data_IF_765138896715
#
_entry.id   IF_765138896715
#
_cell.length_a   1.000
_cell.length_b   1.000
_cell.length_c   1.000
_cell.angle_alpha   90.00
_cell.angle_beta   90.00
_cell.angle_gamma   90.00
#
_symmetry.space_group_name_H-M   'P 1'
#
loop_
_entity.id
_entity.type
_entity.pdbx_description
1 polymer ?
#
# COMPACT_ATOMS: atom_id res chain seq x y z
N UNK A 1 31.42 33.01 24.24
CA UNK A 1 31.96 31.87 23.24
C UNK A 1 32.46 30.59 24.57
N UNK A 2 31.56 29.97 23.98
CA UNK A 2 30.85 28.48 24.63
C UNK A 2 31.50 27.39 23.78
N UNK A 3 32.63 26.90 23.90
CA UNK A 3 33.23 25.93 23.24
C UNK A 3 32.17 24.20 23.81
N UNK A 4 31.03 23.98 22.89
CA UNK A 4 30.54 22.68 22.72
C UNK A 4 31.74 21.47 22.15
N UNK A 5 32.42 21.09 23.53
CA UNK A 5 32.96 19.53 23.13
C UNK A 5 32.00 18.38 22.77
N UNK A 6 32.28 18.15 21.17
CA UNK A 6 31.39 17.10 20.31
C UNK A 6 31.97 15.96 21.02
N UNK A 7 31.52 14.81 21.96
CA UNK A 7 31.71 14.10 22.17
C UNK A 7 30.62 12.64 22.29
N UNK A 8 29.33 12.39 21.45
CA UNK A 8 29.05 11.25 21.63
C UNK A 8 27.99 10.70 20.02
N UNK A 9 28.60 11.60 19.41
CA UNK A 9 28.18 11.05 17.87
C UNK A 9 28.43 9.79 16.95
N UNK A 10 29.74 9.14 17.62
CA UNK A 10 30.38 8.13 16.96
C UNK A 10 29.76 6.33 16.89
N UNK A 11 28.53 6.72 17.94
CA UNK A 11 27.81 5.43 18.17
C UNK A 11 26.62 5.21 17.42
N UNK A 12 26.10 6.39 17.18
CA UNK A 12 25.01 5.93 16.02
C UNK A 12 24.98 5.54 14.70
N UNK A 13 26.28 6.34 14.04
CA UNK A 13 27.01 6.16 12.70
C UNK A 13 27.07 4.53 12.68
N UNK A 14 27.84 4.25 13.78
CA UNK A 14 27.74 2.51 13.52
C UNK A 14 27.04 1.63 13.76
N UNK A 15 25.68 1.84 14.10
CA UNK A 15 24.68 0.77 13.54
C UNK A 15 23.56 1.08 12.30
N UNK A 16 24.07 1.94 11.70
CA UNK A 16 23.17 2.18 10.38
C UNK A 16 23.99 1.84 9.14
N UNK A 17 25.27 1.79 9.81
CA UNK A 17 26.05 0.73 8.52
C UNK A 17 26.09 -1.13 8.22
N UNK A 18 25.47 -1.18 9.29
CA UNK A 18 24.91 -2.65 8.84
C UNK A 18 24.11 -3.16 8.35
N UNK A 19 23.12 -2.41 7.80
CA UNK A 19 21.77 -3.18 7.03
C UNK A 19 21.16 -1.79 6.18
N UNK A 20 21.54 -2.42 5.52
CA UNK A 20 21.25 -1.74 3.90
C UNK A 20 21.83 -0.46 3.67
N UNK A 21 21.29 0.47 2.37
CA UNK A 21 22.48 1.28 2.15
C UNK A 21 21.57 2.31 3.19
N UNK A 22 22.39 3.21 3.47
CA UNK A 22 21.90 4.59 4.47
C UNK A 22 20.58 5.04 3.31
N UNK A 23 19.41 5.75 3.67
CA UNK A 23 18.64 6.29 3.08
C UNK A 23 18.97 8.09 3.26
N UNK A 24 20.09 7.87 3.92
CA UNK A 24 20.74 9.48 4.58
C UNK A 24 21.56 9.81 3.33
N UNK A 25 21.90 10.66 2.20
CA UNK A 25 22.51 11.80 1.92
C UNK A 25 23.01 12.58 1.58
N UNK A 26 24.51 13.19 1.29
CA UNK A 26 24.80 14.35 1.84
C UNK A 26 23.65 15.48 0.98
N UNK A 27 22.76 15.30 0.59
CA UNK A 27 21.70 16.23 0.03
C UNK A 27 20.84 16.35 1.14
N UNK A 28 20.54 15.70 1.85
CA UNK A 28 19.52 16.15 2.89
C UNK A 28 20.27 17.33 3.74
N UNK A 29 20.76 17.92 3.68
CA UNK A 29 20.93 19.23 4.69
C UNK A 29 20.36 19.76 3.44
N UNK A 30 19.91 19.62 2.37
CA UNK A 30 19.33 21.03 1.12
C UNK A 30 18.02 20.88 1.22
N UNK A 31 17.51 22.01 1.32
CA UNK A 31 16.11 22.07 1.38
C UNK A 31 14.88 21.51 0.31
N UNK A 32 15.46 20.77 -0.49
CA UNK A 32 14.96 20.14 -1.71
C UNK A 32 13.72 19.18 -1.87
N UNK A 33 13.78 18.45 -0.58
CA UNK A 33 12.84 17.30 -0.37
C UNK A 33 11.93 17.52 0.71
N UNK A 34 11.69 18.42 1.15
CA UNK A 34 11.12 18.86 2.42
C UNK A 34 9.54 18.90 2.12
N UNK A 35 8.98 18.31 3.17
CA UNK A 35 7.20 18.25 3.08
C UNK A 35 7.04 18.12 4.62
N UNK A 36 6.10 18.88 5.03
CA UNK A 36 5.58 19.01 6.12
C UNK A 36 4.51 17.65 6.68
N UNK A 37 3.53 17.76 5.56
CA UNK A 37 2.58 16.80 4.88
C UNK A 37 2.67 15.33 5.23
N UNK A 38 1.54 14.78 5.47
CA UNK A 38 1.39 13.20 5.99
C UNK A 38 2.23 12.70 4.78
N UNK A 39 2.56 11.65 5.04
CA UNK A 39 3.50 10.34 4.35
C UNK A 39 2.44 9.82 2.83
N UNK A 40 1.52 10.42 3.11
CA UNK A 40 0.42 9.85 2.09
C UNK A 40 0.45 10.69 0.51
N UNK A 41 1.01 11.96 0.90
CA UNK A 41 1.42 13.03 -0.12
C UNK A 41 2.22 12.32 -1.15
N UNK A 42 1.22 11.93 -2.49
CA UNK A 42 2.28 11.23 -3.63
C UNK A 42 3.45 12.47 -4.34
N UNK A 43 4.24 11.43 -5.11
CA UNK A 43 5.32 11.88 -5.48
C UNK A 43 5.12 12.59 -6.81
N UNK A 44 3.81 12.60 -7.24
CA UNK A 44 3.18 13.00 -8.33
C UNK A 44 2.05 13.76 -8.48
N UNK A 45 1.65 14.80 -9.19
CA UNK A 45 0.56 15.55 -9.06
C UNK A 45 -0.45 15.21 -10.26
N UNK A 46 -0.23 13.89 -10.99
CA UNK A 46 -1.27 13.14 -11.73
C UNK A 46 -2.65 13.04 -10.98
N UNK A 47 -3.87 13.49 -11.67
CA UNK A 47 -4.89 13.27 -10.38
C UNK A 47 -5.38 12.23 -10.14
N UNK A 48 -5.30 11.16 -11.46
CA UNK A 48 -5.75 9.89 -11.24
C UNK A 48 -4.14 8.88 -10.63
N UNK A 49 -3.10 9.35 -10.53
CA UNK A 49 -2.75 8.48 -9.53
C UNK A 49 -3.07 7.72 -8.09
N UNK A 50 -2.65 6.56 -8.43
CA UNK A 50 -3.26 5.32 -7.33
C UNK A 50 -2.43 4.01 -6.67
N UNK A 51 -2.94 4.14 -5.87
CA UNK A 51 -2.00 2.59 -5.20
C UNK A 51 -2.98 1.92 -4.76
N UNK A 52 -3.03 0.78 -4.86
CA UNK A 52 -3.79 -0.31 -4.70
C UNK A 52 -3.04 -1.87 -4.33
N UNK A 53 -4.22 -2.44 -3.63
CA UNK A 53 -4.38 -3.78 -3.16
C UNK A 53 -4.57 -4.45 -4.63
N UNK A 54 -4.49 -5.79 -4.56
CA UNK A 54 -5.21 -6.66 -5.59
C UNK A 54 -5.07 -8.25 -5.01
N UNK A 55 -6.08 -9.02 -4.65
CA UNK A 55 -6.41 -10.08 -4.20
C UNK A 55 -7.14 -11.31 -5.04
N UNK A 56 -6.83 -12.61 -5.30
CA UNK A 56 -7.52 -13.50 -5.89
C UNK A 56 -7.30 -14.69 -5.37
N UNK A 57 -8.76 -15.93 -5.43
CA UNK A 57 -8.16 -16.83 -5.20
C UNK A 57 -9.37 -17.47 -5.42
N UNK A 58 -9.56 -18.79 -5.59
CA UNK A 58 -10.63 -19.98 -6.06
C UNK A 58 -10.26 -20.89 -5.23
N UNK A 59 -11.79 -22.15 -4.94
CA UNK A 59 -11.52 -23.34 -4.60
C UNK A 59 -11.00 -24.32 -5.34
N UNK A 60 -10.25 -25.06 -4.73
CA UNK A 60 -9.07 -25.93 -5.45
C UNK A 60 -10.68 -27.14 -6.61
N UNK A 61 -11.78 -27.50 -6.18
CA UNK A 61 -12.38 -27.91 -6.88
C UNK A 61 -13.31 -26.76 -8.31
N UNK A 62 -13.05 -25.57 -8.09
CA UNK A 62 -13.54 -24.57 -8.62
C UNK A 62 -15.28 -24.51 -7.99
N UNK A 63 -15.28 -24.65 -6.79
CA UNK A 63 -16.45 -23.95 -6.13
C UNK A 63 -17.05 -22.74 -6.42
N UNK A 64 -15.90 -21.88 -6.15
CA UNK A 64 -16.04 -20.46 -6.10
C UNK A 64 -14.71 -19.93 -6.87
N UNK A 65 -14.62 -18.34 -7.11
CA UNK A 65 -13.88 -17.80 -7.36
C UNK A 65 -14.27 -16.20 -6.89
N UNK A 66 -12.80 -15.80 -6.38
CA UNK A 66 -13.19 -13.95 -5.78
C UNK A 66 -11.87 -13.33 -6.23
N UNK A 67 -12.39 -12.12 -6.40
CA UNK A 67 -11.46 -10.86 -6.55
C UNK A 67 -11.89 -9.47 -5.22
N UNK A 68 -10.45 -9.03 -5.19
CA UNK A 68 -10.65 -8.37 -4.12
C UNK A 68 -9.47 -7.13 -4.36
N UNK A 69 -10.44 -5.76 -4.45
CA UNK A 69 -9.64 -4.35 -4.85
C UNK A 69 -9.47 -3.53 -3.72
N UNK A 70 -8.70 -2.99 -3.40
CA UNK A 70 -8.88 -1.54 -2.51
C UNK A 70 -7.77 -0.74 -2.99
N UNK A 71 -8.20 0.56 -3.41
CA UNK A 71 -7.26 1.57 -3.85
C UNK A 71 -7.06 2.67 -3.18
N UNK A 72 -6.19 3.55 -2.59
CA UNK A 72 -5.79 4.62 -2.39
C UNK A 72 -5.78 5.81 -3.96
N UNK A 73 -6.43 6.98 -3.84
CA UNK A 73 -6.43 7.95 -4.93
C UNK A 73 -6.13 9.39 -4.28
N UNK A 74 -5.15 9.31 -3.52
CA UNK A 74 -4.56 10.34 -2.63
C UNK A 74 -4.43 11.95 -3.63
N UNK A 75 -4.37 12.41 -4.73
CA UNK A 75 -4.36 13.81 -5.30
C UNK A 75 -6.52 13.56 -5.56
N UNK A 76 -7.18 12.54 -5.41
CA UNK A 76 -8.70 12.92 -5.15
C UNK A 76 -9.20 13.02 -3.99
N UNK A 77 -8.18 12.54 -3.02
CA UNK A 77 -8.38 12.18 -1.36
C UNK A 77 -9.49 11.16 -1.02
N UNK A 78 -9.41 9.88 -1.74
CA UNK A 78 -10.38 8.82 -1.69
C UNK A 78 -9.69 7.88 -1.71
N UNK A 79 -10.60 7.20 -0.72
CA UNK A 79 -9.84 5.55 -0.91
C UNK A 79 -11.49 4.69 -1.30
N UNK A 80 -11.46 3.58 -1.47
CA UNK A 80 -11.98 3.03 -2.46
C UNK A 80 -12.01 1.03 -1.84
N UNK A 81 -12.90 0.53 -2.23
CA UNK A 81 -12.65 -1.28 -2.24
C UNK A 81 -13.94 -1.82 -2.88
N UNK A 82 -13.63 -3.40 -2.98
CA UNK A 82 -14.87 -3.70 -4.04
C UNK A 82 -13.91 -5.52 -3.29
N UNK A 83 -15.32 -5.75 -3.44
CA UNK A 83 -14.82 -7.50 -3.38
C UNK A 83 -15.88 -8.10 -4.15
N UNK A 84 -15.52 -9.13 -5.41
CA UNK A 84 -16.73 -9.70 -5.57
C UNK A 84 -16.56 -11.39 -5.82
N UNK A 85 -17.33 -12.19 -5.46
CA UNK A 85 -17.44 -13.42 -5.05
C UNK A 85 -18.81 -14.23 -6.16
N UNK A 86 -17.57 -15.28 -7.02
CA UNK A 86 -18.96 -16.17 -7.78
C UNK A 86 -18.79 -17.36 -7.15
N UNK A 87 -20.17 -17.51 -7.07
CA UNK A 87 -20.22 -19.00 -6.71
C UNK A 87 -22.00 -19.59 -7.22
N UNK A 88 -21.97 -20.70 -7.70
CA UNK A 88 -22.82 -21.41 -8.33
C UNK A 88 -23.02 -20.41 -9.51
N UNK A 89 -22.11 -20.07 -10.46
CA UNK A 89 -22.55 -19.12 -11.38
C UNK A 89 -23.13 -17.73 -10.75
N UNK A 90 -23.46 -17.44 -10.25
CA UNK A 90 -24.21 -16.20 -9.76
C UNK A 90 -22.83 -14.64 -8.83
N UNK A 91 -22.65 -13.97 -9.56
CA UNK A 91 -21.62 -13.10 -8.82
C UNK A 91 -22.76 -12.43 -7.91
N UNK A 92 -21.99 -12.33 -6.61
CA UNK A 92 -22.42 -11.06 -5.11
C UNK A 92 -21.24 -10.50 -5.57
N UNK A 93 -21.56 -8.89 -5.19
CA UNK A 93 -20.32 -7.80 -4.83
C UNK A 93 -20.60 -7.26 -3.78
N UNK A 94 -19.63 -6.86 -3.35
CA UNK A 94 -19.71 -5.77 -1.95
C UNK A 94 -18.96 -4.62 -2.77
N UNK A 95 -19.02 -3.29 -2.33
CA UNK A 95 -18.39 -2.18 -2.95
C UNK A 95 -18.59 -0.97 -1.67
N UNK A 96 -17.73 -0.25 -1.54
CA UNK A 96 -17.43 1.01 -0.96
C UNK A 96 -16.30 2.04 -0.93
N UNK A 97 -16.69 3.32 -0.67
CA UNK A 97 -15.23 4.14 -0.65
C UNK A 97 -16.11 5.37 0.17
N UNK A 98 -14.73 6.11 1.14
CA UNK A 98 -14.30 6.74 1.83
C UNK A 98 -13.22 8.04 1.62
N UNK A 99 -13.92 9.26 2.24
CA UNK A 99 -12.51 10.09 2.27
C UNK A 99 -11.48 9.21 2.72
N UNK A 100 -9.83 9.56 1.58
CA UNK A 100 -8.82 9.22 1.97
C UNK A 100 -8.17 9.48 3.64
N UNK A 101 -7.76 8.54 4.78
CA UNK A 101 -7.26 9.05 5.87
C UNK A 101 -6.03 9.70 5.56
N UNK A 102 -5.81 10.15 7.04
CA UNK A 102 -4.42 11.05 7.40
C UNK A 102 -3.38 9.95 6.73
N UNK A 103 -3.19 8.89 7.72
CA UNK A 103 -2.43 8.03 7.87
C UNK A 103 -2.57 6.90 7.04
N UNK A 104 -1.83 6.52 6.06
CA UNK A 104 -1.54 5.39 5.22
C UNK A 104 -1.76 4.26 5.86
N UNK A 105 -1.78 3.80 7.44
CA UNK A 105 -1.77 2.83 7.61
C UNK A 105 -3.32 2.25 8.44
N UNK A 106 -4.15 3.32 8.10
CA UNK A 106 -5.71 3.11 8.01
C UNK A 106 -6.31 2.39 6.61
N UNK A 107 -6.22 1.05 6.75
CA UNK A 107 -6.47 0.24 5.87
C UNK A 107 -7.75 -0.49 5.55
N UNK A 108 -8.80 0.90 6.43
CA UNK A 108 -10.24 0.79 6.10
C UNK A 108 -11.27 1.54 5.31
N UNK A 109 -12.14 0.54 4.62
CA UNK A 109 -13.43 1.16 4.03
C UNK A 109 -14.61 0.62 4.47
N UNK A 110 -15.04 1.04 5.54
CA UNK A 110 -16.95 0.51 6.30
C UNK A 110 -15.99 -0.70 6.59
N UNK A 111 -17.22 -1.86 6.38
CA UNK A 111 -17.00 -3.16 6.62
C UNK A 111 -15.52 -3.81 6.22
N UNK A 112 -15.08 -3.12 5.44
CA UNK A 112 -14.01 -3.54 4.81
C UNK A 112 -12.53 -3.32 5.10
N UNK A 113 -11.57 -4.25 5.87
CA UNK A 113 -9.91 -3.42 6.16
C UNK A 113 -9.13 -4.65 5.65
N UNK A 114 -8.06 -4.16 5.77
CA UNK A 114 -6.84 -5.03 5.42
C UNK A 114 -5.63 -4.99 6.46
N UNK A 115 -5.43 -5.78 7.55
CA UNK A 115 -4.96 -5.86 8.61
C UNK A 115 -3.40 -6.12 8.20
N UNK A 116 -1.93 -5.87 8.02
CA UNK A 116 -0.58 -5.79 7.82
C UNK A 116 -0.10 -6.43 9.14
N UNK A 117 -0.09 -7.76 9.01
CA UNK A 117 0.16 -8.44 10.47
C UNK A 117 1.65 -8.69 10.39
N UNK A 118 2.55 -9.08 9.46
CA UNK A 118 3.70 -8.66 9.19
C UNK A 118 4.58 -8.29 7.77
N UNK A 119 4.71 -7.51 7.69
CA UNK A 119 5.15 -6.45 6.41
C UNK A 119 5.91 -7.54 5.54
N UNK A 120 5.37 -7.46 4.25
CA UNK A 120 5.95 -8.62 3.43
C UNK A 120 5.60 -9.85 3.34
N UNK A 121 5.32 -10.64 4.34
CA UNK A 121 5.04 -11.73 5.12
C UNK A 121 3.96 -12.12 5.12
N UNK A 122 3.04 -11.35 5.84
CA UNK A 122 1.51 -11.91 5.95
C UNK A 122 0.26 -10.51 6.20
N UNK A 123 -0.47 -10.91 5.63
CA UNK A 123 -1.76 -9.94 5.76
C UNK A 123 -3.25 -10.15 5.81
N UNK A 124 -4.22 -9.85 6.30
CA UNK A 124 -5.31 -10.41 6.75
C UNK A 124 -6.13 -9.45 5.84
N UNK A 125 -7.42 -10.09 5.04
CA UNK A 125 -8.36 -9.34 4.27
C UNK A 125 -9.48 -9.65 5.40
N UNK A 126 -10.23 -8.53 6.11
CA UNK A 126 -11.43 -8.77 6.84
C UNK A 126 -13.00 -8.35 5.51
N UNK A 127 -13.86 -8.76 5.57
CA UNK A 127 -15.31 -8.36 5.24
C UNK A 127 -16.48 -8.60 6.11
N UNK A 128 -16.49 -7.79 7.25
CA UNK A 128 -17.31 -7.77 8.25
C UNK A 128 -18.72 -7.82 7.12
N UNK A 129 -19.97 -8.48 8.46
CA UNK A 129 -21.04 -8.26 7.87
C UNK A 129 -21.91 -6.98 7.34
N UNK A 130 -22.47 -7.05 6.34
CA UNK A 130 -23.14 -6.24 5.40
C UNK A 130 -24.35 -6.41 4.61
N UNK A 131 -24.56 -5.76 4.22
CA UNK A 131 -26.28 -6.22 3.20
C UNK A 131 -26.15 -7.08 1.91
N UNK A 132 -24.57 -7.02 1.71
CA UNK A 132 -24.57 -8.03 0.26
C UNK A 132 -24.36 -9.62 0.69
N UNK A 133 -24.30 -9.60 2.21
CA UNK A 133 -24.61 -11.24 2.82
C UNK A 133 -22.99 -11.97 2.66
N UNK A 134 -22.01 -10.81 1.98
CA UNK A 134 -20.80 -11.48 1.66
C UNK A 134 -20.20 -11.10 2.85
N UNK A 135 -19.36 -11.93 3.29
CA UNK A 135 -18.56 -12.04 5.03
C UNK A 135 -17.09 -12.82 4.72
N UNK A 136 -16.49 -12.65 5.41
CA UNK A 136 -15.51 -13.50 4.57
C UNK A 136 -13.73 -12.63 6.27
N UNK A 137 -12.38 -13.63 6.45
CA UNK A 137 -11.22 -13.52 6.83
C UNK A 137 -10.61 -13.86 6.35
N UNK A 138 -9.81 -13.36 5.72
CA UNK A 138 -8.65 -14.29 4.96
C UNK A 138 -7.28 -13.81 5.15
N UNK A 139 -6.64 -14.43 5.29
CA UNK A 139 -5.34 -14.54 5.41
C UNK A 139 -4.24 -14.86 4.47
N UNK A 140 -3.47 -14.34 4.56
CA UNK A 140 -2.30 -14.95 3.05
C UNK A 140 -0.98 -14.20 3.72
N UNK A 141 -0.17 -15.33 3.66
CA UNK A 141 0.87 -15.83 3.80
C UNK A 141 1.72 -16.22 2.39
N UNK A 142 2.99 -14.77 2.38
CA UNK A 142 3.94 -15.32 1.70
C UNK A 142 4.75 -16.88 1.41
N UNK A 143 5.24 -16.93 0.48
CA UNK A 143 5.52 -18.31 0.44
C UNK A 143 7.05 -18.29 -0.24
N UNK A 144 6.77 -17.35 -0.87
CA UNK A 144 8.76 -16.49 -1.09
C UNK A 144 8.66 -15.06 -0.76
N UNK A 145 10.08 -14.64 -0.97
CA UNK A 145 10.38 -13.53 -1.25
C UNK A 145 9.57 -12.99 -2.02
N UNK A 146 8.88 -11.58 -1.42
CA UNK A 146 8.75 -10.34 -2.37
C UNK A 146 9.52 -9.95 -3.10
N UNK A 147 9.23 -9.73 -4.58
CA UNK A 147 10.07 -8.65 -5.53
C UNK A 147 9.41 -7.69 -5.92
N UNK A 148 9.97 -6.68 -6.73
CA UNK A 148 9.24 -5.38 -7.20
C UNK A 148 9.51 -6.09 -8.72
N UNK A 149 8.05 -5.26 -9.05
CA UNK A 149 8.00 -5.53 -10.46
C UNK A 149 8.66 -4.45 -11.27
N UNK A 150 9.66 -4.55 -12.11
CA UNK A 150 10.18 -3.50 -13.17
C UNK A 150 9.76 -2.18 -13.60
N UNK A 151 10.10 -1.43 -13.93
CA UNK A 151 9.25 0.05 -14.34
C UNK A 151 9.11 -1.02 -15.41
N UNK A 152 8.03 -0.63 -16.20
CA UNK A 152 7.34 -0.80 -17.53
C UNK A 152 7.43 0.94 -18.12
N UNK A 153 8.44 1.25 -18.98
CA UNK A 153 8.20 2.18 -20.09
C UNK A 153 7.73 2.45 -21.07
N UNK A 154 6.22 2.95 -21.59
CA UNK A 154 5.70 2.81 -23.10
C UNK A 154 5.96 4.22 -23.47
N UNK A 155 6.84 3.69 -24.64
CA UNK A 155 7.07 5.00 -24.84
C UNK A 155 6.44 5.30 -26.23
N UNK A 156 4.95 5.43 -25.97
CA UNK A 156 4.12 5.71 -27.05
C UNK A 156 3.72 7.11 -27.18
N UNK A 157 4.46 7.73 -27.20
CA UNK A 157 4.49 9.22 -28.10
C UNK A 157 3.65 10.26 -27.29
N UNK A 158 2.89 9.83 -26.45
CA UNK A 158 1.81 10.31 -25.69
C UNK A 158 1.73 10.45 -23.95
N UNK A 159 2.68 10.59 -23.45
CA UNK A 159 2.85 10.47 -21.97
C UNK A 159 3.49 9.03 -21.46
N UNK A 160 4.16 9.13 -20.28
CA UNK A 160 5.10 8.33 -19.49
C UNK A 160 4.04 7.37 -18.73
N UNK A 161 3.63 6.46 -18.80
CA UNK A 161 2.79 5.73 -18.03
C UNK A 161 4.09 4.71 -17.02
N UNK A 162 4.28 4.75 -16.56
CA UNK A 162 5.00 4.26 -14.88
C UNK A 162 3.71 3.13 -14.29
N UNK A 163 3.83 1.74 -14.49
CA UNK A 163 3.50 0.66 -13.43
C UNK A 163 4.44 0.34 -12.79
N UNK A 164 4.20 -0.01 -11.75
CA UNK A 164 5.43 -0.59 -10.22
C UNK A 164 4.33 -1.49 -9.71
#
# INVERSE_FOLDING_TARGET
MALFKTGRIGLYSRFLEKEGASLLSRFDDYPIHQTTDPIRIPATTDRHAYDRYWFNGYAEDGGFYFGIGAALYPNLGIMDCGFSLVIDGVQHAFHASRRAPQEPSELEVGPFRIEIIEPMKSLRVVLDDNETGISCQLDWIARTASFAEGHQRTDRGKGMQMHA
#
